data_IF_608592016478
#
_entry.id   IF_608592016478
#
_cell.length_a   1.000
_cell.length_b   1.000
_cell.length_c   1.000
_cell.angle_alpha   90.00
_cell.angle_beta   90.00
_cell.angle_gamma   90.00
#
_symmetry.space_group_name_H-M   'P 1'
#
loop_
_entity.id
_entity.type
_entity.pdbx_description
1 polymer ?
#
# COMPACT_ATOMS: atom_id res chain seq x y z
N UNK A 1 -4.28 14.85 -20.20
CA UNK A 1 -4.22 13.80 -20.27
C UNK A 1 -3.72 13.62 -18.77
N UNK A 2 -5.18 13.50 -17.88
CA UNK A 2 -4.92 12.54 -16.78
C UNK A 2 -4.06 11.35 -17.11
N UNK A 3 -3.27 10.94 -16.37
CA UNK A 3 -2.57 9.83 -16.38
C UNK A 3 -3.67 8.90 -16.07
N UNK A 4 -4.09 8.02 -16.39
CA UNK A 4 -5.06 6.94 -16.07
C UNK A 4 -4.42 6.35 -14.44
N UNK A 5 -5.19 6.25 -12.96
CA UNK A 5 -4.97 5.99 -12.15
C UNK A 5 -3.51 4.62 -12.29
N UNK A 6 -2.39 4.81 -12.78
CA UNK A 6 -1.96 3.10 -12.53
C UNK A 6 -2.39 2.78 -11.04
N UNK A 7 -2.66 1.79 -11.30
CA UNK A 7 -3.49 1.06 -10.38
C UNK A 7 -2.70 0.68 -9.32
N UNK A 8 -2.93 1.84 -8.24
CA UNK A 8 -2.19 1.45 -6.61
C UNK A 8 -1.79 0.20 -6.58
N UNK A 9 -1.01 -0.78 -6.57
CA UNK A 9 -0.73 -1.56 -6.40
C UNK A 9 -0.94 -1.98 -5.20
N UNK A 10 -1.37 -1.78 -4.55
CA UNK A 10 -1.73 -1.78 -2.97
C UNK A 10 -1.34 -3.47 -2.46
N UNK A 11 -1.70 -4.16 -2.88
CA UNK A 11 -2.41 -5.82 -2.41
C UNK A 11 -3.46 -6.09 -1.95
N UNK A 12 -4.29 -4.89 -2.49
CA UNK A 12 -5.67 -5.13 -1.62
C UNK A 12 -6.03 -4.24 -0.62
N UNK A 13 -4.72 -3.92 0.35
CA UNK A 13 -4.65 -3.30 1.08
C UNK A 13 -5.02 -1.69 1.32
N UNK A 14 -5.10 -1.08 0.13
CA UNK A 14 -5.75 0.18 0.26
C UNK A 14 -6.89 0.42 -0.74
N UNK A 15 -7.78 0.86 -0.29
CA UNK A 15 -8.97 1.10 -1.19
C UNK A 15 -8.74 2.78 -2.26
N UNK A 16 -7.87 3.61 -2.06
CA UNK A 16 -7.13 4.94 -2.15
C UNK A 16 -6.02 4.97 -2.61
N UNK A 17 -5.83 5.51 -3.10
CA UNK A 17 -4.20 6.04 -3.67
C UNK A 17 -3.73 7.73 -3.81
N UNK A 18 -2.85 7.97 -2.33
CA UNK A 18 -2.72 9.71 -2.62
C UNK A 18 -1.65 10.22 -3.65
N UNK A 19 -1.84 11.20 -4.23
CA UNK A 19 -0.25 11.43 -4.93
C UNK A 19 0.27 12.34 -4.30
N UNK A 20 1.39 12.09 -3.99
CA UNK A 20 2.55 12.59 -3.82
C UNK A 20 3.68 13.25 -4.71
N UNK A 21 3.56 14.85 -4.77
CA UNK A 21 4.43 15.35 -5.76
C UNK A 21 5.60 15.29 -6.00
N UNK A 22 6.45 15.03 -3.90
CA UNK A 22 7.75 14.61 -4.04
C UNK A 22 8.49 13.41 -4.17
N UNK A 23 6.98 12.26 -4.17
CA UNK A 23 7.65 11.32 -5.00
C UNK A 23 7.68 10.72 -6.51
N UNK A 24 7.05 11.60 -6.68
CA UNK A 24 6.78 12.17 -8.32
C UNK A 24 7.94 12.42 -8.74
N UNK A 25 8.53 13.90 -8.80
CA UNK A 25 9.74 14.36 -8.86
C UNK A 25 10.86 13.51 -8.37
N UNK A 26 11.08 12.62 -7.83
CA UNK A 26 11.49 12.20 -6.98
C UNK A 26 12.16 10.66 -8.05
N UNK A 27 10.58 10.52 -8.49
CA UNK A 27 10.63 9.17 -9.93
C UNK A 27 10.70 9.46 -11.27
N UNK A 28 11.24 10.50 -11.58
CA UNK A 28 11.40 11.12 -12.98
C UNK A 28 10.19 11.31 -13.51
N UNK A 29 8.80 12.09 -12.70
CA UNK A 29 7.73 12.23 -13.04
C UNK A 29 7.11 11.22 -13.76
N UNK A 30 7.52 9.55 -13.46
CA UNK A 30 6.50 8.27 -13.97
C UNK A 30 5.71 7.36 -12.52
N UNK A 31 6.33 7.83 -11.87
CA UNK A 31 5.31 7.37 -10.52
C UNK A 31 4.87 8.66 -8.88
N UNK A 32 3.94 8.91 -8.93
CA UNK A 32 3.96 9.43 -7.68
C UNK A 32 2.82 8.97 -6.58
N UNK A 33 2.15 7.88 -7.08
CA UNK A 33 1.15 7.05 -6.56
C UNK A 33 1.37 6.82 -4.93
N UNK A 34 1.23 7.18 -3.87
CA UNK A 34 1.37 6.51 -2.55
C UNK A 34 0.13 5.67 -1.85
N UNK A 35 0.31 4.48 -1.94
CA UNK A 35 -0.71 3.69 -1.33
C UNK A 35 -1.30 4.28 -0.02
N UNK A 36 -2.24 4.44 0.51
CA UNK A 36 -2.70 4.89 1.92
C UNK A 36 -3.08 2.81 2.71
N UNK A 37 -2.08 2.66 3.13
CA UNK A 37 -2.36 1.25 3.74
C UNK A 37 -3.16 1.37 5.09
N UNK A 38 -4.33 0.20 4.75
CA UNK A 38 -5.16 -0.27 5.65
C UNK A 38 -4.63 -1.60 6.05
N UNK A 39 -5.35 -2.17 6.76
CA UNK A 39 -5.24 -3.47 7.93
C UNK A 39 -4.00 -3.48 8.69
N UNK A 40 -3.29 -2.64 9.06
CA UNK A 40 -2.44 -2.92 9.97
C UNK A 40 -1.15 -3.34 9.16
N UNK A 41 -1.23 -2.84 7.66
CA UNK A 41 0.08 -3.16 6.37
C UNK A 41 0.83 -1.56 6.37
N UNK A 42 2.11 -2.07 5.74
CA UNK A 42 3.46 -0.88 5.67
C UNK A 42 3.77 -1.28 4.58
N UNK A 43 4.66 -0.02 4.06
CA UNK A 43 5.57 -0.36 2.67
C UNK A 43 4.32 0.53 1.77
N UNK A 44 5.58 0.48 0.58
CA UNK A 44 4.98 1.03 -0.39
C UNK A 44 3.91 0.46 -1.23
N UNK A 45 3.48 -0.80 -1.22
CA UNK A 45 2.63 -1.48 -1.67
C UNK A 45 1.78 -2.36 -0.66
N UNK A 46 1.87 -1.70 0.72
CA UNK A 46 1.28 -2.42 1.89
C UNK A 46 1.21 -3.42 1.66
N UNK A 47 2.61 -4.49 1.47
CA UNK A 47 3.24 -5.54 1.68
C UNK A 47 3.57 -6.30 2.70
N UNK A 48 3.73 -5.07 3.88
CA UNK A 48 4.55 -5.60 5.21
C UNK A 48 3.19 -5.14 6.25
N UNK A 49 3.65 -6.18 7.34
CA UNK A 49 2.84 -5.33 8.49
C UNK A 49 3.38 -4.30 9.83
N UNK A 50 2.67 -3.59 9.71
CA UNK A 50 3.10 -2.50 11.16
C UNK A 50 3.85 -2.98 11.88
N UNK A 51 4.88 -2.51 12.47
CA UNK A 51 5.11 -2.23 14.09
C UNK A 51 4.28 -3.34 14.88
N UNK A 52 4.60 -4.14 15.63
CA UNK A 52 3.40 -4.93 17.00
C UNK A 52 2.72 -5.72 15.51
N UNK A 53 2.55 -6.11 14.41
CA UNK A 53 1.89 -6.62 14.26
C UNK A 53 2.44 -7.64 13.26
N UNK A 54 2.27 -9.07 12.72
CA UNK A 54 2.66 -9.85 12.33
C UNK A 54 1.96 -10.36 11.48
N UNK A 55 2.34 -11.27 10.23
CA UNK A 55 1.32 -11.96 9.13
C UNK A 55 1.31 -13.03 9.96
N UNK A 56 -0.71 -13.00 9.99
CA UNK A 56 -1.36 -14.34 10.04
C UNK A 56 -1.09 -15.32 8.70
N UNK A 57 -0.53 -16.38 9.30
CA UNK A 57 -0.08 -17.12 8.11
C UNK A 57 -1.83 -18.22 7.72
N UNK A 58 -2.88 -18.08 8.40
CA UNK A 58 -4.01 -18.50 8.36
C UNK A 58 -4.65 -18.16 7.03
N UNK A 59 -4.92 -16.59 7.02
CA UNK A 59 -5.33 -15.71 6.41
C UNK A 59 -4.41 -15.27 5.10
N UNK A 60 -5.39 -15.11 4.01
CA UNK A 60 -4.72 -14.72 2.81
C UNK A 60 -4.17 -13.12 2.57
N UNK A 61 -2.75 -13.42 1.65
CA UNK A 61 -2.10 -12.02 2.05
C UNK A 61 -2.58 -10.74 1.93
N UNK A 62 -3.66 -10.53 0.95
CA UNK A 62 -4.56 -9.59 0.80
C UNK A 62 -6.04 -9.32 1.73
N UNK A 63 -6.52 -10.36 2.51
CA UNK A 63 -7.23 -10.03 3.70
C UNK A 63 -7.13 -8.70 4.44
N UNK A 64 -7.99 -8.16 4.89
CA UNK A 64 -7.95 -7.02 6.08
C UNK A 64 -7.52 -7.67 7.37
N UNK A 65 -7.64 -8.71 7.85
CA UNK A 65 -6.79 -9.43 8.79
C UNK A 65 -5.99 -10.38 8.66
N UNK A 66 -5.16 -9.89 7.58
CA UNK A 66 -3.65 -10.51 7.37
C UNK A 66 -2.85 -10.22 8.55
N UNK A 67 -3.02 -9.23 8.85
CA UNK A 67 -1.76 -8.63 9.89
C UNK A 67 -2.48 -8.49 11.78
N UNK A 68 -2.26 -9.37 12.29
CA UNK A 68 -2.73 -9.60 13.63
C UNK A 68 -1.62 -9.33 14.39
N UNK A 69 -2.29 -8.92 15.46
CA UNK A 69 -1.11 -8.08 16.56
C UNK A 69 -0.77 -8.81 17.77
N UNK A 70 0.87 -8.57 17.93
CA UNK A 70 1.62 -9.71 18.74
C UNK A 70 1.20 -10.04 19.91
#
# INVERSE_FOLDING_TARGET
MKPAPQECKCNGHAESCRFDETLWLRSGRRSGGVCVCLHNTTGRHCQYCQSGFFRDPEKLPSAPDSCRRK
#
